data_IF_962119026133
#
_entry.id   IF_962119026133
#
_cell.length_a   1.000
_cell.length_b   1.000
_cell.length_c   1.000
_cell.angle_alpha   90.00
_cell.angle_beta   90.00
_cell.angle_gamma   90.00
#
_symmetry.space_group_name_H-M   'P 1'
#
loop_
_entity.id
_entity.type
_entity.pdbx_description
1 polymer ?
#
# COMPACT_ATOMS: atom_id res chain seq x y z
N UNK A 1 -25.23 -7.99 1.20
CA UNK A 1 -23.73 -7.85 0.87
C UNK A 1 -23.87 -9.09 -0.72
N UNK A 2 -23.90 -10.35 -0.97
CA UNK A 2 -24.35 -11.05 -2.03
C UNK A 2 -25.09 -10.08 -3.41
N UNK A 3 -26.34 -9.19 -2.87
CA UNK A 3 -27.10 -8.88 -3.75
C UNK A 3 -26.26 -7.44 -3.85
N UNK A 4 -25.31 -7.11 -3.41
CA UNK A 4 -24.38 -5.61 -3.79
C UNK A 4 -23.92 -6.20 -4.96
N UNK A 5 -22.70 -7.87 -5.08
CA UNK A 5 -22.26 -8.18 -5.43
C UNK A 5 -23.06 -8.29 -6.75
N UNK A 6 -23.99 -9.36 -6.62
CA UNK A 6 -24.70 -9.93 -7.74
C UNK A 6 -25.11 -8.45 -8.63
N UNK A 7 -25.58 -7.51 -8.21
CA UNK A 7 -26.09 -6.01 -8.77
C UNK A 7 -25.17 -5.18 -9.32
N UNK A 8 -23.69 -5.01 -8.97
CA UNK A 8 -22.65 -4.97 -9.75
C UNK A 8 -22.02 -5.55 -11.02
N UNK A 9 -22.33 -7.08 -10.94
CA UNK A 9 -22.22 -7.43 -11.96
C UNK A 9 -22.64 -8.00 -13.23
N UNK A 10 -24.31 -7.32 -12.90
CA UNK A 10 -25.35 -7.69 -13.79
C UNK A 10 -25.49 -6.27 -14.21
N UNK A 11 -25.14 -5.35 -13.59
CA UNK A 11 -25.17 -4.00 -14.46
C UNK A 11 -23.83 -3.40 -14.88
N UNK A 12 -22.93 -3.90 -14.30
CA UNK A 12 -21.75 -3.77 -15.88
C UNK A 12 -21.54 -4.80 -16.76
N UNK A 13 -22.38 -5.69 -16.57
CA UNK A 13 -22.36 -6.95 -17.61
C UNK A 13 -23.42 -6.31 -18.66
N UNK A 14 -24.36 -5.61 -17.89
CA UNK A 14 -25.54 -4.96 -18.86
C UNK A 14 -25.08 -3.69 -20.19
N UNK A 15 -24.33 -2.96 -19.12
CA UNK A 15 -23.99 -1.54 -19.91
C UNK A 15 -22.80 -1.49 -20.30
N UNK A 16 -22.00 -2.24 -20.01
CA UNK A 16 -20.61 -2.61 -20.59
C UNK A 16 -20.68 -3.45 -21.90
N UNK A 17 -21.20 -4.23 -22.12
CA UNK A 17 -21.22 -5.49 -22.56
C UNK A 17 -19.82 -6.22 -23.26
N UNK A 18 -19.48 -5.63 -24.28
CA UNK A 18 -17.85 -6.70 -24.57
C UNK A 18 -16.73 -5.60 -24.07
N UNK A 19 -16.87 -4.82 -23.70
CA UNK A 19 -15.82 -3.87 -22.92
C UNK A 19 -15.47 -4.43 -21.57
N UNK A 20 -16.61 -4.83 -21.12
CA UNK A 20 -16.19 -5.97 -19.84
C UNK A 20 -15.48 -6.97 -20.10
N UNK A 21 -14.13 -7.38 -19.17
CA UNK A 21 -13.08 -7.87 -19.74
C UNK A 21 -13.23 -9.38 -18.76
N UNK A 22 -13.32 -8.75 -17.36
CA UNK A 22 -12.87 -9.76 -16.25
C UNK A 22 -13.88 -8.66 -14.92
N UNK A 23 -13.93 -9.65 -14.05
CA UNK A 23 -14.54 -9.42 -12.47
C UNK A 23 -13.87 -10.31 -11.72
N UNK A 24 -13.25 -9.77 -10.52
CA UNK A 24 -12.42 -10.81 -9.27
C UNK A 24 -12.92 -10.26 -8.40
N UNK A 25 -13.79 -10.81 -7.36
CA UNK A 25 -13.67 -10.84 -5.74
C UNK A 25 -12.90 -11.32 -5.25
N UNK A 26 -11.81 -10.50 -3.89
CA UNK A 26 -10.65 -11.04 -3.06
C UNK A 26 -10.73 -10.67 -2.02
N UNK A 27 -9.78 -10.53 -1.51
CA UNK A 27 -9.65 -10.35 0.00
C UNK A 27 -10.80 -11.50 1.31
N UNK A 28 -10.86 -10.51 2.51
CA UNK A 28 -11.26 -11.15 3.79
C UNK A 28 -12.77 -11.74 2.82
N UNK A 29 -13.73 -11.35 2.34
CA UNK A 29 -14.71 -11.74 1.81
C UNK A 29 -14.86 -13.18 1.08
N UNK A 30 -14.07 -13.23 0.19
CA UNK A 30 -13.47 -14.41 -1.17
C UNK A 30 -13.24 -15.52 -0.24
N UNK A 31 -11.93 -15.33 1.10
CA UNK A 31 -11.33 -16.18 1.79
C UNK A 31 -12.25 -16.28 3.00
N UNK A 32 -13.60 -15.62 3.44
CA UNK A 32 -14.62 -16.10 4.44
C UNK A 32 -14.32 -16.05 5.85
N UNK A 33 -13.30 -15.22 5.79
CA UNK A 33 -13.10 -14.42 6.95
C UNK A 33 -13.89 -12.92 7.08
N UNK A 34 -14.43 -12.51 6.64
CA UNK A 34 -14.80 -11.33 6.62
C UNK A 34 -15.41 -10.40 8.25
N UNK A 35 -15.62 -9.36 7.61
CA UNK A 35 -15.86 -9.04 8.95
C UNK A 35 -16.80 -7.70 9.07
N UNK A 36 -18.38 -7.64 9.16
CA UNK A 36 -19.05 -6.26 8.79
C UNK A 36 -18.65 -4.89 9.96
N UNK A 37 -18.59 -3.82 9.16
CA UNK A 37 -18.08 -2.97 9.26
C UNK A 37 -16.60 -2.62 9.73
N UNK A 38 -15.91 -3.64 9.78
CA UNK A 38 -14.62 -3.79 9.72
C UNK A 38 -13.48 -4.25 8.16
N UNK A 39 -14.51 -4.69 7.31
CA UNK A 39 -13.72 -5.28 6.24
C UNK A 39 -14.25 -4.65 4.78
N UNK A 40 -13.54 -4.55 3.68
CA UNK A 40 -14.30 -3.95 2.80
C UNK A 40 -14.51 -5.06 1.69
N UNK A 41 -15.57 -4.57 0.98
CA UNK A 41 -15.54 -5.56 -0.11
C UNK A 41 -14.66 -5.47 -1.50
N UNK A 42 -13.50 -6.41 -1.21
CA UNK A 42 -12.69 -5.94 -2.09
C UNK A 42 -13.17 -6.55 -3.63
N UNK A 43 -13.56 -5.66 -4.59
CA UNK A 43 -14.07 -5.86 -6.07
C UNK A 43 -12.66 -5.38 -7.19
N UNK A 44 -12.47 -5.92 -8.15
CA UNK A 44 -11.45 -5.36 -9.22
C UNK A 44 -12.46 -5.87 -10.72
N UNK A 45 -12.31 -4.90 -11.52
CA UNK A 45 -13.21 -4.91 -12.51
C UNK A 45 -12.06 -4.46 -13.79
N UNK A 46 -12.06 -5.34 -14.63
CA UNK A 46 -10.82 -5.25 -15.81
C UNK A 46 -12.04 -4.51 -16.94
N UNK A 47 -11.34 -3.29 -17.82
CA UNK A 47 -12.43 -3.58 -18.81
C UNK A 47 -11.57 -3.02 -20.11
N UNK A 48 -12.13 -2.91 -21.50
CA UNK A 48 -11.41 -2.78 -22.58
C UNK A 48 -10.50 -1.54 -22.27
N UNK A 49 -9.63 -1.26 -23.39
CA UNK A 49 -8.70 -0.24 -23.34
C UNK A 49 -9.42 0.90 -24.05
N UNK A 50 -9.56 2.54 -23.18
CA UNK A 50 -10.51 4.31 -23.79
C UNK A 50 -11.77 3.89 -23.56
N UNK A 51 -11.81 2.81 -22.87
CA UNK A 51 -13.23 2.77 -21.82
C UNK A 51 -13.64 3.73 -21.09
N UNK A 52 -14.76 4.93 -21.46
CA UNK A 52 -14.54 6.44 -20.58
C UNK A 52 -15.38 5.86 -18.97
N UNK A 53 -14.69 6.67 -18.47
CA UNK A 53 -14.45 6.75 -16.74
C UNK A 53 -15.53 7.32 -16.18
N UNK A 54 -16.21 8.37 -16.94
CA UNK A 54 -17.60 8.69 -16.99
C UNK A 54 -18.90 7.82 -16.95
N UNK A 55 -18.71 7.07 -17.91
CA UNK A 55 -19.83 6.18 -18.10
C UNK A 55 -19.70 4.32 -17.30
N UNK A 56 -18.48 4.45 -16.66
CA UNK A 56 -18.12 3.59 -15.82
C UNK A 56 -18.87 4.52 -14.21
N UNK A 57 -18.49 5.37 -14.17
CA UNK A 57 -19.00 6.60 -12.96
C UNK A 57 -20.87 5.95 -13.08
N UNK A 58 -20.94 6.49 -14.31
CA UNK A 58 -22.82 6.70 -14.03
C UNK A 58 -23.56 5.09 -14.06
N UNK A 59 -22.84 4.49 -14.37
CA UNK A 59 -22.94 2.91 -14.26
C UNK A 59 -23.22 2.20 -12.48
N UNK A 60 -21.95 3.06 -11.65
CA UNK A 60 -21.87 2.44 -10.44
C UNK A 60 -22.38 3.23 -9.68
N UNK A 61 -22.30 5.12 -9.84
CA UNK A 61 -22.53 5.99 -8.41
C UNK A 61 -24.09 5.56 -7.83
N UNK A 62 -25.31 5.22 -8.62
CA UNK A 62 -26.62 4.16 -8.34
C UNK A 62 -26.22 3.35 -7.35
N UNK A 63 -25.55 2.31 -7.55
CA UNK A 63 -25.03 0.92 -6.88
C UNK A 63 -24.20 1.39 -5.52
N UNK A 64 -23.45 3.10 -5.71
CA UNK A 64 -22.90 2.84 -4.55
C UNK A 64 -24.00 3.65 -3.38
N UNK A 65 -24.98 4.89 -4.25
CA UNK A 65 -25.97 4.96 -3.22
C UNK A 65 -27.17 4.11 -2.50
N UNK A 66 -27.14 2.80 -3.09
CA UNK A 66 -27.88 1.90 -2.53
C UNK A 66 -26.94 1.53 -1.85
N UNK A 67 -25.45 0.80 -1.98
CA UNK A 67 -24.91 -0.04 -1.40
C UNK A 67 -23.53 0.41 -0.46
N UNK A 68 -23.23 1.61 -1.03
CA UNK A 68 -22.15 2.08 -0.06
C UNK A 68 -21.48 1.46 1.38
N UNK A 69 -22.18 1.68 1.75
CA UNK A 69 -22.17 1.04 3.21
C UNK A 69 -21.75 -0.12 3.04
N UNK A 70 -22.34 -1.07 2.85
CA UNK A 70 -22.06 -2.47 2.82
C UNK A 70 -20.99 -2.44 2.08
N UNK A 71 -20.35 -1.85 0.75
CA UNK A 71 -18.95 -2.00 0.17
C UNK A 71 -17.79 -1.53 0.83
N UNK A 72 -18.05 -0.44 1.59
CA UNK A 72 -17.17 0.24 2.16
C UNK A 72 -16.29 0.93 0.94
N UNK A 73 -15.88 0.38 0.39
CA UNK A 73 -15.07 1.01 -0.78
C UNK A 73 -15.32 0.76 -2.43
N UNK A 74 -15.23 1.24 -3.33
CA UNK A 74 -15.39 0.97 -4.74
C UNK A 74 -14.58 0.00 -5.19
N UNK A 75 -14.55 -0.46 -6.26
CA UNK A 75 -14.17 -1.54 -6.71
C UNK A 75 -12.42 -1.05 -7.80
N UNK A 76 -11.60 -2.11 -7.08
CA UNK A 76 -10.45 -1.16 -8.30
C UNK A 76 -11.09 -1.71 -9.66
N UNK A 77 -10.08 -0.52 -10.71
CA UNK A 77 -11.32 -0.34 -12.09
C UNK A 77 -9.93 0.21 -13.08
N UNK A 78 -9.88 -0.55 -13.79
CA UNK A 78 -8.28 -0.65 -14.71
C UNK A 78 -9.00 -1.00 -16.18
N UNK A 79 -8.52 -0.48 -16.96
CA UNK A 79 -7.93 -0.87 -18.54
C UNK A 79 -7.03 -2.11 -18.28
N UNK A 80 -7.21 -2.94 -19.46
CA UNK A 80 -6.34 -4.36 -19.41
C UNK A 80 -5.00 -4.34 -19.25
N UNK A 81 -4.12 -3.24 -19.94
CA UNK A 81 -2.96 -3.16 -19.83
C UNK A 81 -2.67 -2.31 -18.12
N UNK A 82 -3.73 -1.67 -17.88
CA UNK A 82 -3.13 -0.83 -16.57
C UNK A 82 -3.38 -1.86 -15.39
N UNK A 83 -3.99 -2.96 -15.64
CA UNK A 83 -4.05 -4.29 -14.83
C UNK A 83 -3.05 -5.04 -14.57
N UNK A 84 -2.77 -5.26 -16.23
CA UNK A 84 -1.66 -5.84 -16.43
C UNK A 84 -0.48 -5.50 -15.59
N UNK A 85 -0.13 -4.01 -15.59
CA UNK A 85 0.62 -3.77 -15.23
C UNK A 85 1.00 -3.71 -13.57
N UNK A 86 -0.53 -3.32 -13.07
CA UNK A 86 -0.60 -3.08 -11.80
C UNK A 86 -0.42 -4.40 -11.04
N UNK A 87 -0.57 -5.24 -11.72
CA UNK A 87 -0.41 -7.44 -11.15
C UNK A 87 0.92 -7.18 -11.41
N UNK A 88 2.06 -6.73 -12.25
CA UNK A 88 3.59 -6.97 -12.21
C UNK A 88 4.17 -6.02 -10.99
N UNK A 89 3.65 -5.02 -10.94
CA UNK A 89 3.82 -3.95 -10.20
C UNK A 89 3.46 -4.43 -8.54
N UNK A 90 2.89 -5.26 -8.11
CA UNK A 90 2.35 -5.25 -6.92
C UNK A 90 2.19 -6.73 -7.13
N UNK A 91 2.90 -8.19 -7.11
CA UNK A 91 3.22 -9.28 -7.49
C UNK A 91 2.12 -10.07 -6.22
N UNK A 92 2.36 -9.60 -4.82
CA UNK A 92 1.73 -10.33 -3.47
C UNK A 92 0.08 -10.23 -4.19
N UNK A 93 -0.39 -8.57 -4.29
CA UNK A 93 -1.73 -8.57 -4.55
C UNK A 93 -1.92 -9.68 -5.69
N UNK A 94 -1.72 -9.93 -7.16
CA UNK A 94 -1.85 -10.79 -8.01
C UNK A 94 -1.77 -11.77 -7.87
N UNK A 95 -1.29 -12.65 -7.13
CA UNK A 95 -1.09 -13.90 -6.40
C UNK A 95 -2.19 -13.85 -5.40
N UNK A 96 -2.51 -13.11 -4.13
CA UNK A 96 -3.95 -12.94 -3.83
C UNK A 96 -4.83 -12.82 -4.32
N UNK A 97 -5.01 -12.30 -5.57
CA UNK A 97 -6.40 -12.25 -6.34
C UNK A 97 -6.39 -14.07 -7.13
N UNK A 98 -5.59 -14.35 -7.77
CA UNK A 98 -5.12 -15.90 -8.31
C UNK A 98 -5.36 -16.55 -7.73
N UNK A 99 -4.73 -16.64 -6.51
CA UNK A 99 -4.81 -17.92 -5.53
C UNK A 99 -6.47 -18.10 -4.57
N UNK A 100 -6.34 -16.87 -3.92
CA UNK A 100 -7.38 -16.81 -2.64
C UNK A 100 -8.67 -15.77 -2.94
N UNK A 101 -8.86 -15.22 -4.70
CA UNK A 101 -9.94 -14.92 -5.30
C UNK A 101 -10.43 -15.12 -6.08
N UNK A 102 -11.98 -14.85 -6.30
CA UNK A 102 -13.11 -15.47 -6.94
C UNK A 102 -13.05 -14.82 -8.69
N UNK A 103 -12.68 -15.27 -9.26
CA UNK A 103 -13.59 -14.53 -10.90
C UNK A 103 -15.27 -15.18 -10.88
N UNK A 104 -15.81 -13.65 -10.79
CA UNK A 104 -16.83 -13.69 -11.05
C UNK A 104 -17.29 -13.54 -12.65
N UNK A 105 -16.46 -13.04 -13.17
CA UNK A 105 -17.08 -13.06 -14.74
C UNK A 105 -15.38 -12.81 -15.62
N UNK A 106 -15.42 -13.21 -16.73
CA UNK A 106 -14.40 -13.54 -17.63
C UNK A 106 -13.99 -14.49 -18.49
N UNK A 107 -12.48 -14.98 -18.77
CA UNK A 107 -12.37 -16.13 -19.29
C UNK A 107 -11.71 -16.61 -18.29
N UNK A 108 -11.69 -18.12 -18.05
CA UNK A 108 -11.05 -18.84 -16.46
C UNK A 108 -9.82 -19.00 -16.69
N UNK A 109 -8.81 -18.78 -17.68
CA UNK A 109 -7.29 -18.21 -17.76
C UNK A 109 -6.93 -16.86 -18.05
N UNK A 110 -7.30 -15.79 -17.59
CA UNK A 110 -7.55 -15.03 -17.74
C UNK A 110 -6.15 -14.08 -17.10
N UNK A 111 -6.00 -14.71 -15.90
CA UNK A 111 -5.02 -14.47 -15.18
C UNK A 111 -3.63 -15.42 -15.87
N UNK A 112 -3.65 -16.60 -15.78
CA UNK A 112 -2.83 -17.63 -16.59
C UNK A 112 -1.82 -16.47 -16.94
N UNK A 113 -1.59 -15.67 -18.07
CA UNK A 113 -0.31 -14.86 -18.46
C UNK A 113 0.03 -13.58 -17.88
N UNK A 114 -0.68 -13.47 -16.93
CA UNK A 114 -0.29 -11.88 -15.99
C UNK A 114 0.36 -11.96 -14.66
N UNK A 115 0.10 -13.33 -13.94
CA UNK A 115 1.15 -13.85 -12.79
C UNK A 115 2.44 -13.48 -12.68
N UNK A 116 3.15 -12.70 -12.34
CA UNK A 116 4.86 -12.03 -12.07
C UNK A 116 5.19 -13.38 -11.18
N UNK A 117 6.84 -13.81 -11.13
CA UNK A 117 7.09 -14.30 -10.25
C UNK A 117 7.02 -14.00 -8.90
N UNK A 118 7.00 -14.05 -7.51
CA UNK A 118 6.73 -13.94 -6.30
C UNK A 118 7.89 -14.06 -5.83
N UNK A 119 8.93 -13.11 -5.53
CA UNK A 119 9.21 -12.98 -4.44
C UNK A 119 9.42 -13.07 -3.09
N UNK A 120 9.82 -14.26 -2.61
CA UNK A 120 8.95 -13.99 -1.08
C UNK A 120 9.84 -13.45 -0.15
N UNK A 121 11.19 -12.78 -0.37
CA UNK A 121 11.43 -11.48 0.12
C UNK A 121 10.36 -10.47 0.14
N UNK A 122 10.39 -9.57 -0.69
CA UNK A 122 9.23 -8.70 -1.04
C UNK A 122 7.84 -8.72 -0.48
N UNK A 123 7.33 -9.96 -0.57
CA UNK A 123 5.95 -9.98 0.11
C UNK A 123 6.27 -10.26 1.54
N UNK A 124 7.24 -10.49 2.20
CA UNK A 124 7.61 -9.93 3.71
C UNK A 124 8.01 -8.78 4.14
N UNK A 125 8.68 -8.30 3.13
CA UNK A 125 9.16 -6.87 3.30
C UNK A 125 7.95 -6.24 3.52
N UNK A 126 6.85 -6.03 2.31
CA UNK A 126 5.38 -5.67 2.46
C UNK A 126 4.55 -5.63 3.95
N UNK A 127 4.93 -7.08 4.31
CA UNK A 127 4.16 -7.29 5.30
C UNK A 127 4.48 -6.84 6.64
N UNK A 128 5.94 -6.49 6.60
CA UNK A 128 6.65 -6.02 7.72
C UNK A 128 6.82 -4.42 7.57
N UNK A 129 6.89 -3.98 6.19
CA UNK A 129 6.20 -2.17 6.19
C UNK A 129 4.88 -2.27 6.93
N UNK A 130 3.77 -3.26 6.22
CA UNK A 130 2.82 -2.79 7.13
C UNK A 130 2.66 -2.94 8.56
N UNK A 131 3.55 -3.86 9.23
CA UNK A 131 3.23 -4.30 10.78
C UNK A 131 4.28 -3.31 11.62
N UNK A 132 5.03 -2.26 10.72
CA UNK A 132 5.82 -1.02 10.94
C UNK A 132 5.08 -0.22 11.25
N UNK A 133 3.85 -0.12 9.82
CA UNK A 133 3.34 1.65 9.99
C UNK A 133 1.69 0.98 11.18
N UNK A 134 1.49 0.17 11.47
CA UNK A 134 0.15 -0.46 12.63
C UNK A 134 0.97 0.01 13.68
N UNK A 135 2.36 -0.33 13.83
CA UNK A 135 2.91 -0.02 15.29
C UNK A 135 2.65 1.02 16.00
N UNK A 136 2.42 2.09 15.63
CA UNK A 136 1.70 3.41 16.25
C UNK A 136 0.69 3.20 17.15
N UNK A 137 -0.09 2.04 16.81
CA UNK A 137 -1.45 1.88 17.90
C UNK A 137 -0.91 1.57 19.29
N UNK A 138 0.64 1.05 19.34
CA UNK A 138 1.44 1.54 20.68
C UNK A 138 1.37 2.58 21.84
N UNK A 139 1.15 3.73 21.19
CA UNK A 139 1.22 5.24 21.54
C UNK A 139 0.19 6.05 20.98
N UNK A 140 -1.26 5.35 20.87
CA UNK A 140 -2.41 6.07 20.24
C UNK A 140 -2.11 8.10 20.56
N UNK A 141 -1.80 8.16 22.18
CA UNK A 141 -1.77 9.35 22.43
C UNK A 141 -0.96 10.11 21.53
N UNK A 142 -0.39 9.85 20.71
CA UNK A 142 0.63 11.06 19.75
C UNK A 142 -0.27 11.05 18.50
N UNK A 143 -1.05 10.16 18.06
CA UNK A 143 -1.76 10.53 17.14
C UNK A 143 -3.47 11.23 16.96
N UNK A 144 -3.79 11.44 16.11
CA UNK A 144 -4.91 12.38 16.08
C UNK A 144 -6.64 11.21 16.14
N UNK A 145 -7.34 11.25 16.95
CA UNK A 145 -8.31 9.99 17.32
C UNK A 145 -8.87 9.33 16.67
N UNK A 146 -8.73 10.19 14.87
CA UNK A 146 -9.52 9.33 14.28
C UNK A 146 -8.40 8.70 13.30
N UNK A 147 -7.15 8.75 13.32
CA UNK A 147 -5.84 8.11 12.76
C UNK A 147 -5.59 7.11 14.08
N UNK A 148 -5.72 7.33 15.07
CA UNK A 148 -5.49 5.91 16.04
C UNK A 148 -6.08 5.16 16.04
N UNK A 149 -7.91 5.28 15.72
CA UNK A 149 -8.85 4.53 15.36
C UNK A 149 -8.64 3.44 14.00
N UNK A 150 -8.38 4.49 12.86
CA UNK A 150 -7.79 3.57 11.78
C UNK A 150 -6.76 2.68 11.83
N UNK A 151 -5.49 3.45 12.44
CA UNK A 151 -4.16 2.42 12.35
C UNK A 151 -4.58 1.09 13.45
N UNK A 152 -4.92 1.33 14.19
CA UNK A 152 -6.01 -0.18 15.22
C UNK A 152 -7.21 -1.04 13.98
N UNK A 153 -7.85 -0.31 13.37
CA UNK A 153 -8.76 -1.06 11.99
C UNK A 153 -7.82 -1.68 11.40
N UNK A 154 -6.46 -1.20 11.16
CA UNK A 154 -5.23 -1.75 10.39
C UNK A 154 -5.16 -2.88 11.15
N UNK A 155 -4.49 -2.84 12.04
CA UNK A 155 -3.92 -4.01 13.18
C UNK A 155 -5.08 -4.76 12.80
N UNK A 156 -6.04 -5.12 12.96
CA UNK A 156 -6.93 -5.88 13.46
C UNK A 156 -7.31 -6.47 12.03
N UNK A 157 -7.36 -5.42 10.66
CA UNK A 157 -7.11 -6.46 9.39
C UNK A 157 -5.53 -7.15 9.53
N UNK A 158 -4.49 -6.65 9.61
CA UNK A 158 -3.47 -7.62 9.29
C UNK A 158 -3.44 -9.20 9.93
N UNK A 159 -3.84 -9.15 11.00
CA UNK A 159 -4.14 -10.07 12.11
C UNK A 159 -4.89 -11.42 12.11
N UNK A 160 -6.35 -10.75 10.94
CA UNK A 160 -6.78 -11.58 10.55
C UNK A 160 -6.82 -12.57 9.04
N UNK A 161 -5.94 -11.26 8.28
CA UNK A 161 -5.67 -12.17 6.89
C UNK A 161 -4.11 -12.88 7.47
N UNK A 162 -3.60 -12.37 8.35
CA UNK A 162 -2.54 -13.71 9.01
C UNK A 162 -3.10 -15.27 10.07
N UNK A 163 -4.16 -14.89 10.45
CA UNK A 163 -5.08 -16.06 11.13
C UNK A 163 -5.90 -16.73 10.17
N UNK A 164 -6.74 -15.95 9.23
CA UNK A 164 -7.64 -16.66 7.93
C UNK A 164 -8.90 -16.69 8.58
N UNK A 165 -8.66 -15.97 10.05
CA UNK A 165 -9.88 -16.01 10.58
C UNK A 165 -10.42 -14.33 11.08
N UNK A 166 -11.91 -14.36 11.28
CA UNK A 166 -12.34 -13.38 11.95
C UNK A 166 -11.84 -13.36 13.30
N UNK A 167 -11.90 -12.09 14.10
CA UNK A 167 -11.66 -11.67 15.81
C UNK A 167 -12.70 -11.98 16.31
N UNK A 168 -12.97 -12.65 17.15
CA UNK A 168 -13.90 -12.97 18.15
C UNK A 168 -13.76 -12.63 19.71
N UNK A 169 -12.85 -12.04 20.14
CA UNK A 169 -11.97 -11.54 21.28
C UNK A 169 -12.05 -10.61 21.26
N UNK A 170 -12.14 -9.38 22.08
CA UNK A 170 -11.64 -8.20 22.44
C UNK A 170 -10.50 -8.47 22.86
N UNK A 171 -9.19 -8.12 21.84
CA UNK A 171 -7.52 -8.00 22.40
C UNK A 171 -7.36 -6.39 22.44
N UNK A 172 -6.09 -6.53 23.19
CA UNK A 172 -5.89 -5.10 23.11
C UNK A 172 -5.02 -4.64 22.53
N UNK A 173 -4.51 -3.37 21.63
CA UNK A 173 -3.84 -3.05 20.94
C UNK A 173 -2.06 -3.77 20.47
N UNK A 174 -1.64 -4.03 21.77
CA UNK A 174 -0.41 -4.50 22.19
C UNK A 174 -0.37 -6.11 22.16
N UNK A 175 -1.07 -6.83 22.80
CA UNK A 175 -1.63 -8.60 22.09
C UNK A 175 -1.71 -8.36 20.81
N UNK A 176 -2.63 -7.81 19.83
CA UNK A 176 -2.74 -7.41 18.75
C UNK A 176 -0.93 -7.32 17.86
N UNK A 177 -0.30 -6.63 18.02
CA UNK A 177 0.70 -6.51 17.40
C UNK A 177 1.54 -7.07 18.29
N UNK A 178 1.94 -8.19 19.28
CA UNK A 178 2.22 -8.96 19.78
C UNK A 178 2.39 -10.41 18.81
N UNK A 179 1.11 -10.29 18.26
CA UNK A 179 0.73 -11.61 17.96
C UNK A 179 1.18 -11.89 16.38
N UNK A 180 1.00 -10.49 15.70
CA UNK A 180 1.95 -9.96 13.75
C UNK A 180 3.29 -10.56 14.55
N UNK A 181 3.86 -10.08 15.46
CA UNK A 181 5.53 -10.49 15.34
C UNK A 181 5.87 -11.39 15.66
N UNK A 182 4.76 -12.20 16.52
CA UNK A 182 4.86 -13.75 16.85
C UNK A 182 5.14 -14.39 15.91
N UNK A 183 4.25 -14.26 14.41
CA UNK A 183 4.18 -14.73 13.24
C UNK A 183 5.00 -14.16 12.02
N UNK A 184 5.55 -13.23 12.11
CA UNK A 184 6.20 -12.86 11.07
C UNK A 184 7.27 -13.22 11.74
N UNK A 185 8.39 -13.03 12.85
CA UNK A 185 9.54 -13.31 13.25
C UNK A 185 9.87 -14.44 12.89
N UNK A 186 9.75 -15.66 12.99
CA UNK A 186 10.06 -16.88 12.66
C UNK A 186 9.99 -16.79 11.19
N UNK A 187 9.40 -16.53 10.43
CA UNK A 187 9.59 -16.48 8.46
C UNK A 187 10.41 -15.80 8.29
N UNK A 188 10.26 -14.61 8.22
CA UNK A 188 11.44 -13.20 8.20
C UNK A 188 13.14 -14.13 8.57
N UNK A 189 13.15 -14.80 9.78
CA UNK A 189 14.76 -15.37 10.11
C UNK A 189 14.86 -16.30 9.34
N UNK A 190 13.98 -17.02 8.62
CA UNK A 190 14.61 -18.20 7.38
C UNK A 190 14.94 -17.60 6.30
N UNK A 191 14.32 -16.28 6.04
CA UNK A 191 15.01 -15.40 4.84
C UNK A 191 16.30 -15.13 4.29
N UNK A 192 16.94 -16.22 3.52
CA UNK A 192 18.09 -15.93 2.98
C UNK A 192 19.27 -14.42 3.17
N UNK A 193 18.00 -14.08 2.41
CA UNK A 193 18.52 -12.30 2.82
C UNK A 193 18.67 -11.32 4.03
N UNK A 194 18.26 -12.23 5.43
CA UNK A 194 17.45 -11.58 6.25
C UNK A 194 18.95 -11.94 7.36
N UNK A 195 19.97 -13.11 7.06
CA UNK A 195 20.81 -13.93 7.18
C UNK A 195 22.27 -12.60 7.70
N UNK A 196 22.30 -11.63 6.86
CA UNK A 196 23.05 -10.26 6.77
C UNK A 196 22.51 -9.62 7.65
N UNK A 197 21.28 -9.46 8.32
CA UNK A 197 21.53 -8.31 9.04
C UNK A 197 21.06 -8.98 10.74
N UNK A 198 21.30 -10.42 10.36
CA UNK A 198 21.10 -11.14 11.60
C UNK A 198 21.85 -11.30 12.52
N UNK A 199 22.18 -11.01 13.78
CA UNK A 199 23.34 -10.92 14.41
C UNK A 199 23.86 -9.51 15.21
N UNK A 200 23.45 -8.34 14.59
CA UNK A 200 24.14 -6.98 14.83
C UNK A 200 23.77 -6.97 16.07
N UNK A 201 25.42 -6.55 17.06
CA UNK A 201 25.38 -6.92 18.00
C UNK A 201 24.87 -5.82 19.27
N UNK A 202 24.01 -6.09 20.28
CA UNK A 202 23.04 -5.25 20.70
C UNK A 202 24.16 -3.88 21.27
N UNK A 203 23.50 -2.03 20.94
CA UNK A 203 24.68 -1.35 21.81
C UNK A 203 24.94 -1.60 23.52
N UNK A 204 26.18 -1.64 23.87
CA UNK A 204 26.91 -1.74 24.90
C UNK A 204 25.78 -0.80 25.98
N UNK A 205 25.25 0.41 25.53
CA UNK A 205 24.14 1.29 26.61
C UNK A 205 22.60 1.30 25.75
N UNK A 206 22.34 0.95 26.28
CA UNK A 206 20.48 0.88 25.62
C UNK A 206 19.75 1.48 26.99
N UNK A 207 18.69 2.44 26.32
CA UNK A 207 18.02 3.00 27.18
C UNK A 207 17.33 1.92 27.98
N UNK A 208 17.39 2.64 29.23
CA UNK A 208 16.74 1.62 30.72
C UNK A 208 15.08 1.37 30.49
N UNK A 209 14.57 2.50 29.22
CA UNK A 209 13.06 2.69 29.78
C UNK A 209 12.74 1.62 27.93
N UNK A 210 13.97 1.28 26.93
CA UNK A 210 13.66 0.24 25.81
C UNK A 210 15.48 -0.36 25.82
N UNK A 211 14.42 -1.17 26.67
CA UNK A 211 15.64 -2.85 26.51
C UNK A 211 15.75 -3.27 24.74
N UNK A 212 16.60 -3.62 24.84
CA UNK A 212 17.14 -3.55 23.31
C UNK A 212 17.02 -2.94 22.32
N UNK A 213 16.81 -1.81 22.73
CA UNK A 213 16.69 -0.33 21.39
C UNK A 213 18.29 -0.25 20.86
N UNK A 214 18.47 -0.58 19.44
CA UNK A 214 19.73 -0.51 18.49
C UNK A 214 19.56 0.96 18.33
N UNK A 215 18.92 1.29 17.03
CA UNK A 215 19.02 2.75 16.59
C UNK A 215 17.20 3.39 16.97
N UNK A 216 17.75 4.78 16.18
CA UNK A 216 16.45 5.78 16.08
C UNK A 216 16.57 6.18 14.55
N UNK A 217 15.65 6.45 13.94
CA UNK A 217 14.90 7.36 12.73
C UNK A 217 14.37 7.90 12.82
N UNK A 218 14.15 9.17 12.21
CA UNK A 218 13.17 10.21 12.06
C UNK A 218 12.79 9.97 10.91
N UNK A 219 11.53 10.03 10.40
CA UNK A 219 10.40 10.04 9.39
C UNK A 219 9.76 11.17 8.74
N UNK A 220 9.70 12.03 8.59
CA UNK A 220 8.07 12.49 8.25
C UNK A 220 7.30 12.85 9.73
N UNK A 221 7.96 13.87 10.70
CA UNK A 221 7.53 13.71 12.12
C UNK A 221 7.51 12.50 12.79
N UNK A 222 7.96 11.31 12.35
CA UNK A 222 7.58 10.53 12.61
C UNK A 222 8.87 9.46 13.63
N UNK A 223 9.04 9.26 14.66
CA UNK A 223 9.86 8.36 15.23
C UNK A 223 10.07 6.92 15.12
N UNK A 224 11.13 6.57 14.84
CA UNK A 224 11.39 4.78 14.06
C UNK A 224 12.46 4.02 15.01
N UNK A 225 11.48 3.53 16.19
CA UNK A 225 12.71 2.58 17.19
C UNK A 225 12.90 1.51 16.45
N UNK A 226 13.92 1.25 16.83
CA UNK A 226 14.88 0.21 15.87
C UNK A 226 15.54 -1.02 17.34
N UNK A 227 15.03 -2.38 17.38
CA UNK A 227 15.76 -3.10 18.21
C UNK A 227 16.12 -4.31 17.95
N UNK A 228 16.87 -5.03 18.18
CA UNK A 228 17.82 -5.91 18.20
C UNK A 228 17.24 -6.93 17.82
N UNK A 229 16.27 -7.23 18.21
CA UNK A 229 14.95 -8.32 18.34
C UNK A 229 13.57 -7.35 19.19
N UNK A 230 12.70 -7.91 17.61
CA UNK A 230 11.14 -7.09 18.69
C UNK A 230 9.78 -8.81 18.70
N UNK A 231 10.62 -8.93 20.42
CA UNK A 231 9.51 -10.55 20.31
C UNK A 231 8.95 -9.71 20.85
N UNK A 232 7.54 -10.83 20.78
CA UNK A 232 6.13 -10.74 21.40
C UNK A 232 6.46 -10.41 23.05
N UNK A 233 7.22 -10.79 23.72
CA UNK A 233 7.82 -10.38 24.95
C UNK A 233 8.21 -9.01 25.37
N UNK A 234 8.70 -8.43 24.17
CA UNK A 234 9.92 -7.10 24.61
C UNK A 234 8.14 -5.83 24.01
N UNK A 235 7.33 -6.47 23.45
CA UNK A 235 6.37 -5.60 22.95
C UNK A 235 5.61 -5.22 24.15
N UNK A 236 4.67 -6.39 24.82
CA UNK A 236 4.26 -6.56 26.29
C UNK A 236 4.38 -6.20 27.31
N UNK A 237 6.09 -6.32 27.45
CA UNK A 237 6.38 -5.75 28.70
C UNK A 237 6.59 -4.32 28.73
N UNK A 238 6.96 -3.99 27.51
CA UNK A 238 7.56 -2.27 27.18
C UNK A 238 6.08 -1.17 27.92
N UNK A 239 6.69 -0.30 28.33
CA UNK A 239 5.78 0.45 29.32
C UNK A 239 5.07 1.44 27.87
N UNK A 240 4.73 1.02 26.65
CA UNK A 240 4.78 2.52 25.70
C UNK A 240 3.92 3.81 26.38
N UNK A 241 2.95 3.51 27.38
CA UNK A 241 2.58 4.86 27.59
C UNK A 241 3.19 6.00 28.45
N UNK A 242 4.34 5.22 29.33
CA UNK A 242 5.31 6.22 29.37
C UNK A 242 6.16 6.63 28.20
N UNK A 243 6.46 5.85 27.76
CA UNK A 243 7.39 6.10 26.34
C UNK A 243 6.70 7.47 25.58
N UNK A 244 5.40 7.41 25.34
CA UNK A 244 4.32 8.49 24.62
C UNK A 244 4.48 9.80 25.21
N UNK A 245 4.70 9.64 26.91
CA UNK A 245 4.84 10.40 27.60
C UNK A 245 6.17 11.46 27.70
N UNK A 246 6.86 10.55 27.25
CA UNK A 246 8.72 11.23 27.43
C UNK A 246 8.71 11.84 26.20
N UNK A 247 8.05 11.21 25.15
CA UNK A 247 8.39 12.10 23.57
C UNK A 247 7.49 13.20 23.66
N UNK A 248 6.32 13.21 24.31
CA UNK A 248 5.58 14.67 23.84
C UNK A 248 5.00 14.83 22.95
N UNK A 249 4.68 15.60 22.54
CA UNK A 249 3.53 16.09 20.65
C UNK A 249 4.65 16.69 20.11
N UNK A 250 5.94 15.93 19.81
CA UNK A 250 7.38 16.50 19.00
C UNK A 250 6.92 15.42 17.81
N UNK A 251 6.28 14.29 18.30
CA UNK A 251 6.08 13.40 17.03
C UNK A 251 4.90 13.03 16.51
N UNK A 252 4.59 12.82 15.32
CA UNK A 252 3.31 12.21 15.21
C UNK A 252 3.25 10.81 14.95
N UNK A 253 4.00 10.38 15.98
CA UNK A 253 3.62 8.80 16.53
C UNK A 253 5.17 7.95 16.46
N UNK A 254 5.06 7.04 16.74
CA UNK A 254 6.04 6.01 16.92
C UNK A 254 5.86 5.01 16.26
N UNK A 255 6.70 4.51 15.34
CA UNK A 255 6.94 3.15 14.59
C UNK A 255 7.78 1.89 15.16
N UNK A 256 7.99 1.34 15.35
CA UNK A 256 8.66 -0.34 16.47
C UNK A 256 8.94 -0.86 15.24
N UNK A 257 10.37 -1.27 15.20
CA UNK A 257 10.50 -2.47 13.96
C UNK A 257 11.75 -3.10 14.53
N UNK A 258 12.66 -4.19 13.93
CA UNK A 258 13.55 -4.82 14.40
C UNK A 258 14.64 -4.27 13.16
N UNK A 259 15.89 -4.13 13.31
CA UNK A 259 17.29 -4.06 12.49
C UNK A 259 16.27 -4.79 11.13
N UNK A 260 16.48 -6.64 10.97
CA UNK A 260 16.33 -7.15 9.70
C UNK A 260 15.17 -6.63 9.50
N UNK A 261 14.11 -5.98 9.67
CA UNK A 261 12.55 -5.44 9.56
C UNK A 261 12.57 -4.48 8.85
N UNK A 262 13.49 -3.37 8.98
CA UNK A 262 13.46 -2.41 8.64
C UNK A 262 14.30 -2.63 7.39
N UNK A 263 15.94 -3.11 7.72
CA UNK A 263 16.48 -3.30 6.43
C UNK A 263 15.63 -3.75 4.99
N UNK A 264 14.70 -4.62 5.68
CA UNK A 264 13.57 -5.11 4.63
C UNK A 264 12.78 -5.25 3.83
N UNK A 265 11.82 -4.27 4.35
CA UNK A 265 11.68 -3.00 4.16
C UNK A 265 12.04 -1.90 3.46
N UNK A 266 12.85 -1.29 3.97
CA UNK A 266 13.66 -0.11 3.34
C UNK A 266 14.33 -1.06 1.83
N UNK A 267 14.48 -1.99 1.77
CA UNK A 267 15.37 -2.46 0.31
C UNK A 267 14.41 -2.74 -1.10
N UNK A 268 12.98 -3.60 -0.42
CA UNK A 268 12.18 -4.19 -0.92
C UNK A 268 10.70 -3.22 -1.54
N UNK A 269 10.29 -2.19 -0.02
CA UNK A 269 9.29 -1.82 -0.02
C UNK A 269 9.32 -0.34 -0.28
N UNK A 270 10.58 0.04 0.21
CA UNK A 270 10.76 1.83 0.10
C UNK A 270 12.25 1.90 -0.59
N UNK A 271 12.64 1.40 -1.70
CA UNK A 271 13.98 1.81 -1.74
C UNK A 271 13.99 3.22 -2.03
N UNK A 272 13.35 3.85 -2.52
CA UNK A 272 13.38 5.70 -2.75
C UNK A 272 13.07 6.00 -1.95
N UNK A 273 12.70 5.67 -0.36
CA UNK A 273 12.70 6.64 0.95
C UNK A 273 14.35 6.44 1.13
N UNK A 274 14.49 5.10 1.30
CA UNK A 274 16.84 5.09 1.22
C UNK A 274 16.96 5.93 0.55
N UNK A 275 16.70 5.86 -0.73
CA UNK A 275 17.79 6.36 -1.92
C UNK A 275 17.85 7.97 -1.95
N UNK A 276 16.15 8.33 -1.64
CA UNK A 276 16.13 9.91 -1.10
C UNK A 276 16.11 10.78 0.45
N UNK A 277 17.31 9.63 1.32
CA UNK A 277 17.89 9.42 2.18
C UNK A 277 16.17 10.40 3.39
N UNK A 278 14.91 10.23 2.78
CA UNK A 278 13.96 10.44 3.93
C UNK A 278 13.99 10.02 5.13
N UNK A 279 15.13 8.85 5.34
CA UNK A 279 15.17 8.91 6.86
C UNK A 279 16.26 9.21 7.27
N UNK A 280 16.29 10.10 8.36
CA UNK A 280 17.29 10.61 9.29
C UNK A 280 17.79 9.97 10.55
N UNK A 281 18.92 9.11 10.14
CA UNK A 281 19.47 8.58 11.15
C UNK A 281 19.92 9.63 12.72
N UNK A 282 19.30 9.51 14.07
CA UNK A 282 19.66 10.07 15.52
C UNK A 282 20.32 9.54 16.24
N UNK A 283 20.29 8.46 16.35
CA UNK A 283 20.89 7.22 17.25
C UNK A 283 21.25 5.97 17.07
N UNK A 284 22.44 5.43 17.69
CA UNK A 284 22.62 3.84 16.90
C UNK A 284 23.37 3.71 16.07
N UNK A 285 23.58 2.88 15.64
CA UNK A 285 24.23 2.38 14.39
C UNK A 285 23.21 2.49 13.20
N UNK A 286 23.78 3.23 12.57
CA UNK A 286 23.32 3.36 11.07
C UNK A 286 23.50 2.49 9.88
N UNK A 287 22.13 1.82 9.49
CA UNK A 287 21.72 0.39 8.82
C UNK A 287 21.64 0.39 7.78
N UNK A 288 20.89 1.78 7.41
CA UNK A 288 20.56 2.16 5.94
C UNK A 288 21.40 2.03 4.79
N UNK A 289 22.45 2.93 4.64
CA UNK A 289 23.34 3.32 4.16
C UNK A 289 24.37 2.10 3.72
N UNK A 290 24.10 1.02 4.61
CA UNK A 290 24.90 -0.31 4.06
C UNK A 290 24.07 -1.24 3.30
N UNK A 291 22.32 0.06 2.59
CA UNK A 291 22.24 -1.12 1.71
C UNK A 291 22.09 -1.12 0.38
N UNK A 292 22.54 -2.10 -0.36
CA UNK A 292 22.95 -1.58 -2.01
C UNK A 292 21.11 -2.05 -2.68
N UNK A 293 20.82 -0.77 -3.18
CA UNK A 293 19.12 -1.13 -3.44
C UNK A 293 19.74 -0.79 -5.15
N UNK A 294 19.26 -2.13 -5.83
CA UNK A 294 18.73 -1.98 -7.37
C UNK A 294 18.20 -1.06 -7.68
N UNK A 295 18.63 -0.40 -9.11
CA UNK A 295 17.69 0.10 -10.08
C UNK A 295 15.92 -0.05 -10.14
N UNK A 296 15.97 -2.01 -10.59
CA UNK A 296 14.69 -2.50 -10.68
C UNK A 296 13.94 -1.87 -9.42
N UNK A 297 14.86 -1.88 -8.19
CA UNK A 297 13.98 -1.96 -6.77
C UNK A 297 13.28 -0.19 -7.18
N UNK A 298 14.20 0.82 -7.29
CA UNK A 298 13.78 2.31 -7.43
C UNK A 298 12.80 2.44 -8.18
N UNK A 299 12.82 2.00 -9.29
CA UNK A 299 11.72 1.86 -10.71
C UNK A 299 10.46 1.27 -10.35
N UNK A 300 10.59 -0.14 -9.70
CA UNK A 300 9.33 -0.64 -9.31
C UNK A 300 8.74 0.37 -8.56
N UNK A 301 8.92 0.58 -7.11
CA UNK A 301 8.66 1.63 -6.32
C UNK A 301 8.13 3.17 -7.00
N UNK A 302 8.61 3.50 -8.14
CA UNK A 302 8.11 4.99 -8.82
C UNK A 302 7.00 4.44 -9.60
N UNK A 303 7.10 3.31 -10.28
CA UNK A 303 5.93 2.88 -10.93
C UNK A 303 5.07 2.71 -10.07
N UNK A 304 4.83 1.94 -9.23
CA UNK A 304 3.66 1.94 -8.26
C UNK A 304 2.93 2.82 -7.35
N UNK A 305 3.38 4.02 -7.88
CA UNK A 305 2.81 5.14 -6.99
C UNK A 305 1.10 5.58 -7.88
N UNK A 306 1.85 5.85 -9.19
CA UNK A 306 1.09 6.22 -10.36
C UNK A 306 0.20 5.06 -10.53
N UNK A 307 0.70 3.94 -10.93
CA UNK A 307 -0.39 2.89 -11.57
C UNK A 307 -1.49 2.24 -10.04
N UNK A 308 -1.33 2.78 -8.56
CA UNK A 308 -2.36 2.71 -7.40
C UNK A 308 -3.12 3.70 -7.88
N UNK A 309 -2.62 4.86 -7.62
CA UNK A 309 -3.18 6.16 -7.95
C UNK A 309 -4.62 5.79 -9.49
N UNK A 310 -3.54 5.17 -10.66
CA UNK A 310 -4.97 5.01 -11.77
C UNK A 310 -5.65 3.90 -11.27
N UNK A 311 -5.25 2.78 -10.59
CA UNK A 311 -6.51 1.39 -10.57
C UNK A 311 -6.67 1.97 -9.40
N UNK A 312 -6.83 2.49 -8.31
CA UNK A 312 -7.03 2.10 -7.15
C UNK A 312 -8.02 3.85 -6.73
N UNK A 313 -6.74 4.57 -6.22
CA UNK A 313 -7.53 5.76 -5.27
C UNK A 313 -8.20 6.89 -6.52
N UNK A 314 -8.06 6.98 -7.46
CA UNK A 314 -8.96 7.79 -8.22
C UNK A 314 -9.96 7.39 -8.96
N UNK A 315 -10.17 6.12 -9.36
CA UNK A 315 -11.45 5.40 -9.38
C UNK A 315 -11.99 5.18 -8.10
N UNK A 316 -11.55 5.02 -6.92
CA UNK A 316 -12.45 4.69 -5.63
C UNK A 316 -13.31 6.55 -5.31
N UNK A 317 -12.33 7.45 -5.78
CA UNK A 317 -13.14 8.85 -5.28
C UNK A 317 -13.60 9.07 -6.38
N UNK A 318 -13.52 8.83 -7.53
CA UNK A 318 -14.48 9.20 -8.99
C UNK A 318 -15.76 8.36 -8.59
N UNK A 319 -15.82 7.47 -8.32
CA UNK A 319 -17.06 6.37 -8.85
C UNK A 319 -17.81 6.89 -7.11
N UNK A 320 -17.24 7.44 -6.53
CA UNK A 320 -17.77 7.09 -5.17
C UNK A 320 -18.87 8.62 -4.83
N UNK A 321 -17.85 9.56 -5.12
CA UNK A 321 -18.25 11.03 -4.71
C UNK A 321 -19.58 11.89 -5.83
N UNK A 322 -20.10 12.37 -5.84
CA UNK A 322 -20.94 13.63 -6.56
C UNK A 322 -20.24 14.22 -7.50
N UNK A 323 -21.10 15.11 -7.76
CA UNK A 323 -20.68 16.14 -9.21
C UNK A 323 -20.07 17.12 -8.79
N UNK A 324 -20.22 17.50 -7.19
CA UNK A 324 -19.79 18.66 -6.49
C UNK A 324 -18.09 18.58 -6.05
N UNK A 325 -17.79 17.71 -5.80
CA UNK A 325 -16.88 17.01 -5.46
C UNK A 325 -16.00 16.92 -6.79
N UNK A 326 -16.01 16.85 -7.63
CA UNK A 326 -15.13 16.71 -8.97
C UNK A 326 -13.84 17.53 -9.15
N UNK A 327 -13.92 18.89 -8.56
CA UNK A 327 -13.19 19.64 -8.22
C UNK A 327 -12.31 19.70 -7.48
N UNK A 328 -12.69 19.19 -6.03
CA UNK A 328 -11.66 18.93 -4.95
C UNK A 328 -10.89 17.44 -5.59
N UNK A 329 -11.25 16.37 -6.06
CA UNK A 329 -10.79 15.55 -6.91
C UNK A 329 -10.13 15.77 -7.69
N UNK A 330 -9.84 16.39 -8.18
CA UNK A 330 -9.07 17.14 -9.35
C UNK A 330 -7.98 17.90 -8.93
N UNK A 331 -7.94 18.41 -7.68
CA UNK A 331 -7.23 19.40 -6.54
C UNK A 331 -6.18 17.84 -6.21
N UNK A 332 -6.57 17.67 -5.35
CA UNK A 332 -6.24 16.39 -4.69
C UNK A 332 -5.23 15.75 -5.94
N UNK A 333 -5.87 14.76 -6.87
CA UNK A 333 -5.04 14.06 -7.92
C UNK A 333 -3.95 15.05 -8.64
N UNK A 334 -3.92 15.63 -8.88
CA UNK A 334 -3.00 16.85 -9.18
C UNK A 334 -2.00 16.85 -8.21
N UNK A 335 -2.02 17.18 -7.14
CA UNK A 335 -1.07 16.99 -6.32
C UNK A 335 -0.30 15.47 -6.23
N UNK A 336 -1.41 14.74 -6.08
CA UNK A 336 -0.61 13.61 -5.96
C UNK A 336 0.12 13.26 -7.87
N UNK A 337 -0.06 13.46 -8.71
CA UNK A 337 0.81 13.90 -9.84
C UNK A 337 1.83 14.65 -9.44
N UNK A 338 1.54 15.89 -8.98
CA UNK A 338 3.11 16.17 -8.53
C UNK A 338 3.97 15.87 -7.44
N UNK A 339 3.50 14.75 -6.94
CA UNK A 339 4.24 14.20 -5.83
C UNK A 339 5.30 13.31 -6.60
N UNK A 340 4.41 12.67 -7.88
CA UNK A 340 4.92 11.48 -8.84
C UNK A 340 6.07 12.85 -9.65
N UNK A 341 6.16 14.14 -9.91
CA UNK A 341 6.86 14.84 -10.81
C UNK A 341 7.98 15.27 -9.68
N UNK A 342 7.74 15.65 -8.51
CA UNK A 342 8.80 15.72 -7.70
C UNK A 342 10.05 14.65 -7.43
N UNK A 343 8.82 13.69 -7.54
CA UNK A 343 9.82 12.08 -7.11
C UNK A 343 10.91 12.19 -8.44
N UNK A 344 10.34 12.16 -9.45
CA UNK A 344 10.73 12.12 -10.78
C UNK A 344 12.32 13.20 -11.09
N UNK A 345 11.92 14.33 -10.75
CA UNK A 345 13.24 15.57 -10.75
C UNK A 345 14.39 15.08 -9.65
N UNK A 346 13.96 14.36 -8.32
CA UNK A 346 14.89 13.95 -7.77
C UNK A 346 15.70 12.76 -8.84
N UNK A 347 15.19 12.09 -9.09
CA UNK A 347 15.76 10.90 -9.70
C UNK A 347 16.72 11.64 -10.85
N UNK A 348 16.49 12.57 -11.33
CA UNK A 348 17.10 13.07 -12.17
C UNK A 348 18.19 13.76 -11.96
N UNK A 349 17.99 14.40 -10.52
CA UNK A 349 19.19 14.85 -10.06
C UNK A 349 19.87 13.98 -9.74
N UNK A 350 19.36 12.81 -9.11
CA UNK A 350 20.98 11.53 -9.25
C UNK A 350 21.12 10.87 -10.16
N UNK A 351 20.55 11.48 -11.45
CA UNK A 351 21.34 11.04 -12.70
C UNK A 351 20.53 9.14 -12.70
N UNK A 352 19.54 9.08 -12.26
CA UNK A 352 19.28 7.79 -12.35
C UNK A 352 18.21 7.78 -14.15
N UNK A 353 17.98 8.98 -14.06
CA UNK A 353 16.84 9.42 -15.32
C UNK A 353 17.56 10.47 -16.35
N UNK A 354 17.28 10.38 -17.21
CA UNK A 354 17.01 11.84 -18.39
C UNK A 354 16.03 12.58 -17.93
N UNK A 355 16.00 14.05 -17.89
CA UNK A 355 15.47 14.69 -17.46
C UNK A 355 14.25 14.69 -18.47
N UNK A 356 13.36 14.95 -18.58
CA UNK A 356 11.71 14.99 -19.54
C UNK A 356 10.69 15.86 -18.62
N UNK A 357 9.75 16.34 -19.61
CA UNK A 357 8.70 16.88 -19.20
C UNK A 357 7.46 15.61 -19.81
N UNK A 358 6.50 15.17 -19.33
CA UNK A 358 5.38 14.58 -19.48
C UNK A 358 4.83 15.12 -21.13
N UNK A 359 4.63 14.82 -22.03
CA UNK A 359 4.67 15.34 -23.40
C UNK A 359 3.48 16.30 -23.68
N UNK A 360 2.02 15.85 -22.59
CA UNK A 360 1.41 16.89 -23.07
C UNK A 360 1.15 17.40 -21.53
N UNK A 361 0.88 19.16 -20.99
CA UNK A 361 0.43 19.46 -19.89
C UNK A 361 -1.01 19.15 -19.50
N UNK A 362 -1.05 18.92 -18.34
CA UNK A 362 -2.54 19.12 -17.81
C UNK A 362 -3.38 20.43 -18.04
N UNK A 363 -4.73 20.13 -19.01
CA UNK A 363 -5.56 20.99 -18.96
C UNK A 363 -5.82 22.48 -17.36
N UNK A 364 -5.86 23.06 -18.18
CA UNK A 364 -6.32 24.54 -16.97
C UNK A 364 -7.27 24.06 -16.28
N UNK A 365 -7.80 25.37 -15.81
CA UNK A 365 -9.24 25.51 -14.63
C UNK A 365 -10.84 25.86 -15.68
N UNK A 366 -9.85 26.10 -17.15
CA UNK A 366 -11.15 26.59 -17.96
C UNK A 366 -11.57 25.01 -18.59
N UNK A 367 -10.89 24.19 -18.67
CA UNK A 367 -11.44 23.27 -18.79
C UNK A 367 -12.69 22.02 -18.01
N UNK A 368 -13.47 21.43 -18.78
CA UNK A 368 -14.17 21.09 -18.54
C UNK A 368 -13.50 20.14 -16.75
N UNK A 369 -14.18 19.66 -16.07
CA UNK A 369 -14.17 18.71 -14.85
C UNK A 369 -13.77 17.66 -15.74
N UNK A 370 -14.76 17.07 -16.49
CA UNK A 370 -14.65 15.68 -16.90
C UNK A 370 -13.47 15.48 -18.08
N UNK A 371 -13.07 16.56 -18.66
CA UNK A 371 -11.82 16.28 -19.60
C UNK A 371 -10.22 15.99 -18.67
N UNK A 372 -10.55 17.39 -17.63
CA UNK A 372 -9.39 17.32 -16.72
C UNK A 372 -9.49 16.31 -15.95
N UNK A 373 -10.31 15.17 -15.62
CA UNK A 373 -10.46 13.91 -14.77
C UNK A 373 -9.85 12.91 -16.21
N UNK A 374 -10.03 13.04 -17.44
CA UNK A 374 -9.92 11.91 -18.56
C UNK A 374 -7.96 12.32 -18.30
N UNK A 375 -7.41 13.47 -18.28
CA UNK A 375 -5.55 14.01 -18.70
C UNK A 375 -5.23 13.72 -17.33
N UNK A 376 -5.44 13.70 -15.91
CA UNK A 376 -4.98 13.53 -15.13
C UNK A 376 -4.97 11.68 -15.24
N UNK A 377 -5.57 10.69 -15.20
CA UNK A 377 -5.97 8.88 -15.73
C UNK A 377 -4.85 9.17 -17.17
N UNK A 378 -4.87 9.55 -17.80
CA UNK A 378 -3.38 9.79 -19.15
C UNK A 378 -2.14 9.82 -18.76
N UNK A 379 -1.69 11.05 -17.66
CA UNK A 379 -0.89 11.09 -17.46
C UNK A 379 -0.25 10.01 -16.13
N UNK A 380 -1.19 9.75 -15.33
CA UNK A 380 -0.98 8.58 -14.19
C UNK A 380 -0.43 7.23 -15.21
N UNK A 381 -1.24 6.77 -16.42
CA UNK A 381 -0.68 5.75 -17.24
C UNK A 381 0.36 5.76 -17.95
N UNK A 382 0.66 7.35 -18.30
CA UNK A 382 2.20 7.34 -19.11
C UNK A 382 3.03 7.26 -17.92
N UNK A 383 3.55 7.93 -16.68
CA UNK A 383 3.89 7.74 -15.75
C UNK A 383 4.33 6.32 -15.28
N UNK A 384 3.60 5.64 -15.09
CA UNK A 384 3.58 4.45 -14.51
C UNK A 384 3.99 3.03 -15.84
N UNK A 385 3.89 3.78 -17.02
CA UNK A 385 4.30 3.16 -18.48
C UNK A 385 5.77 3.26 -18.49
N UNK A 386 5.72 4.71 -18.23
CA UNK A 386 7.26 4.87 -18.48
C UNK A 386 8.76 4.50 -17.64
N UNK A 387 8.16 4.30 -16.18
CA UNK A 387 8.88 3.36 -15.40
C UNK A 387 8.84 1.95 -15.00
N UNK A 388 7.72 1.67 -15.29
CA UNK A 388 7.53 -0.05 -15.86
C UNK A 388 8.16 -0.60 -16.91
N UNK A 389 8.55 0.54 -18.20
CA UNK A 389 9.80 0.27 -19.40
C UNK A 389 10.82 0.58 -18.95
N UNK A 390 11.59 0.99 -18.06
CA UNK A 390 12.41 0.96 -17.38
C UNK A 390 12.76 -0.55 -16.46
N UNK A 391 11.95 -1.45 -16.51
CA UNK A 391 12.08 -2.25 -15.46
C UNK A 391 13.08 -3.21 -16.61
N UNK A 392 12.46 -3.52 -18.09
CA UNK A 392 12.58 -4.01 -18.95
C UNK A 392 14.10 -4.01 -19.52
N UNK A 393 14.07 -2.91 -19.89
CA UNK A 393 15.70 -2.77 -20.00
C UNK A 393 16.84 -3.31 -19.64
N UNK A 394 16.72 -3.51 -18.39
CA UNK A 394 17.68 -3.75 -17.10
C UNK A 394 17.62 -5.55 -17.14
N UNK A 395 17.02 -5.93 -17.80
CA UNK A 395 16.46 -7.66 -18.02
C UNK A 395 17.34 -8.24 -19.47
N UNK A 396 17.59 -7.22 -20.34
CA UNK A 396 18.69 -7.82 -21.79
C UNK A 396 19.90 -7.21 -21.51
#
# INVERSE_FOLDING_TARGET
MNKAIDTIIKQFKRKLGGQLQAIFLYGSYAQGFYQEGESDINLCIVVEEGTNIHALRRTFLPIWEDYGQVLQRAPLLAPHSAFVRHMQLNPLLAHHIARDGKQLFGAPDFLDSILPPLDVNEAYAYMTNEAMQVSKVLTPELLEPEEAEATRQSLQRIVRRIRREPLTTPESSKQLLARVYHFLNPIIHKLPVAKQWMGTKPSATTSPILPGLQALYKETGKMILVFSQLTPQTILRTDWSRISESMGKQYLGIEVTSTVQLCLSAMFERPLDVFFRKFEHNWGPDFLPALTLSPHQIFRQAARLPSHIQVDSMPNAVLTQDDTALNTIIHDFQNKLLNVQLEHELLCRFEMVERFTPPEPLPGRDTPPTQRIVAIFKHLQWWADYYAGQLKDETA
#
